data_IF_259741840230
#
_entry.id   IF_259741840230
#
_cell.length_a   1.000
_cell.length_b   1.000
_cell.length_c   1.000
_cell.angle_alpha   90.00
_cell.angle_beta   90.00
_cell.angle_gamma   90.00
#
_symmetry.space_group_name_H-M   'P 1'
#
loop_
_entity.id
_entity.type
_entity.pdbx_description
1 polymer ?
#
# COMPACT_ATOMS: atom_id res chain seq x y z
N UNK A 1 13.77 -5.61 -11.97
CA UNK A 1 14.12 -5.53 -13.53
C UNK A 1 14.02 -4.09 -13.27
N UNK A 2 14.78 -4.12 -15.06
CA UNK A 2 14.80 -1.95 -15.28
C UNK A 2 13.58 -2.30 -16.72
N UNK A 3 13.27 -1.37 -16.59
CA UNK A 3 12.11 -0.75 -18.11
C UNK A 3 12.76 0.51 -18.78
N UNK A 4 13.31 0.29 -19.71
CA UNK A 4 13.99 1.43 -20.63
C UNK A 4 12.78 1.85 -21.77
N UNK A 5 11.73 1.41 -21.30
CA UNK A 5 10.22 1.87 -22.77
C UNK A 5 10.45 3.18 -23.14
N UNK A 6 10.48 4.28 -22.43
CA UNK A 6 10.66 5.45 -22.90
C UNK A 6 11.99 5.89 -23.65
N UNK A 7 12.99 4.92 -23.42
CA UNK A 7 13.94 5.09 -24.12
C UNK A 7 13.71 4.56 -25.57
N UNK A 8 13.20 2.99 -25.40
CA UNK A 8 12.72 2.44 -26.84
C UNK A 8 11.91 3.32 -27.57
N UNK A 9 11.00 3.58 -27.15
CA UNK A 9 10.08 4.51 -27.68
C UNK A 9 10.85 5.70 -28.50
N UNK A 10 11.54 6.26 -27.77
CA UNK A 10 12.33 8.08 -28.05
C UNK A 10 12.89 7.13 -28.93
N UNK A 11 13.72 6.30 -29.02
CA UNK A 11 14.48 5.64 -29.83
C UNK A 11 13.44 5.58 -31.37
N UNK A 12 12.92 4.66 -31.63
CA UNK A 12 11.88 4.61 -32.61
C UNK A 12 11.06 5.77 -32.86
N UNK A 13 11.01 6.89 -32.21
CA UNK A 13 9.80 8.23 -32.55
C UNK A 13 11.15 8.77 -33.27
N UNK A 14 12.36 8.87 -33.31
CA UNK A 14 13.98 9.86 -33.38
C UNK A 14 14.11 8.74 -34.55
N UNK A 15 13.83 7.73 -35.04
CA UNK A 15 14.54 6.78 -35.84
C UNK A 15 15.78 5.77 -35.90
N UNK A 16 16.43 6.01 -34.46
CA UNK A 16 17.69 5.66 -34.10
C UNK A 16 17.93 4.57 -33.88
N UNK A 17 18.54 3.52 -34.71
CA UNK A 17 19.31 2.36 -34.26
C UNK A 17 20.08 1.85 -33.27
N UNK A 18 19.78 1.07 -32.43
CA UNK A 18 20.68 0.60 -31.27
C UNK A 18 22.52 0.26 -31.59
N UNK A 19 22.80 -0.18 -33.22
CA UNK A 19 23.90 0.05 -33.82
C UNK A 19 24.51 1.69 -33.67
N UNK A 20 23.75 2.44 -33.86
CA UNK A 20 24.10 3.77 -34.49
C UNK A 20 23.94 4.00 -33.36
N UNK A 21 23.24 4.35 -32.09
CA UNK A 21 23.68 3.99 -30.62
C UNK A 21 24.95 4.10 -30.19
N UNK A 22 25.29 2.77 -30.33
CA UNK A 22 26.45 2.56 -29.81
C UNK A 22 27.39 2.84 -30.56
N UNK A 23 27.60 3.26 -31.98
CA UNK A 23 29.02 3.98 -32.77
C UNK A 23 28.79 5.15 -32.41
N UNK A 24 27.65 6.65 -31.98
CA UNK A 24 27.97 7.59 -31.69
C UNK A 24 28.24 7.87 -30.53
N UNK A 25 28.10 6.94 -29.53
CA UNK A 25 28.42 6.95 -27.74
C UNK A 25 29.38 6.60 -27.29
N UNK A 26 30.24 5.22 -28.42
CA UNK A 26 31.05 4.50 -27.80
C UNK A 26 30.63 3.64 -27.04
N UNK A 27 29.43 3.08 -26.73
CA UNK A 27 29.03 2.42 -26.10
C UNK A 27 29.16 0.40 -26.72
N UNK A 28 29.95 0.21 -25.71
CA UNK A 28 29.52 -1.27 -26.03
C UNK A 28 28.31 -2.17 -26.54
N UNK A 29 28.17 -3.58 -27.57
CA UNK A 29 27.42 -3.90 -27.93
C UNK A 29 26.60 -4.65 -26.74
N UNK A 30 27.61 -5.09 -25.32
CA UNK A 30 26.98 -5.72 -24.83
C UNK A 30 26.33 -4.29 -23.64
N UNK A 31 26.81 -3.11 -23.56
CA UNK A 31 26.47 -2.32 -23.06
C UNK A 31 25.11 -2.11 -23.22
N UNK A 32 24.37 -1.72 -25.05
CA UNK A 32 23.50 -2.06 -25.70
C UNK A 32 22.58 -3.21 -25.42
N UNK A 33 22.73 -4.40 -25.03
CA UNK A 33 22.14 -5.80 -24.69
C UNK A 33 21.54 -5.44 -23.75
N UNK A 34 22.33 -4.87 -22.52
CA UNK A 34 21.22 -4.61 -21.46
C UNK A 34 19.74 -3.90 -21.35
N UNK A 35 20.00 -2.58 -22.30
CA UNK A 35 18.81 -2.41 -22.53
C UNK A 35 17.47 -3.85 -22.91
N UNK A 36 18.01 -3.93 -23.89
CA UNK A 36 16.67 -5.36 -24.00
C UNK A 36 16.57 -6.77 -23.46
N UNK A 37 17.77 -6.71 -22.04
CA UNK A 37 17.39 -7.18 -21.23
C UNK A 37 16.77 -6.94 -19.87
N UNK A 38 16.32 -5.65 -19.84
CA UNK A 38 16.14 -5.01 -18.72
C UNK A 38 17.25 -5.01 -17.42
N UNK A 39 18.68 -5.09 -17.90
CA UNK A 39 19.35 -4.85 -17.00
C UNK A 39 20.18 -3.73 -16.56
N UNK A 40 20.24 -2.82 -15.59
CA UNK A 40 20.79 -1.58 -15.11
C UNK A 40 22.27 -1.16 -15.46
N UNK A 41 22.18 -0.39 -16.75
CA UNK A 41 23.06 0.51 -17.25
C UNK A 41 23.84 1.19 -16.32
N UNK A 42 25.26 1.52 -16.44
CA UNK A 42 26.06 2.21 -15.36
C UNK A 42 25.64 3.84 -15.38
N UNK A 43 25.51 4.52 -14.23
CA UNK A 43 25.09 6.06 -14.43
C UNK A 43 25.59 6.60 -15.24
N UNK A 44 27.50 6.25 -15.59
CA UNK A 44 27.93 6.89 -17.04
C UNK A 44 27.53 6.96 -18.75
N UNK A 45 27.29 5.15 -18.68
CA UNK A 45 26.46 4.90 -19.73
C UNK A 45 24.70 5.94 -19.83
N UNK A 46 24.32 6.03 -19.04
CA UNK A 46 22.84 6.12 -18.76
C UNK A 46 23.14 7.63 -18.84
N UNK A 47 24.07 8.50 -18.68
CA UNK A 47 23.99 10.12 -18.88
C UNK A 47 24.11 10.08 -20.07
N UNK A 48 24.97 9.88 -21.16
CA UNK A 48 25.64 9.57 -22.32
C UNK A 48 24.64 9.23 -23.45
N UNK A 49 23.43 8.52 -22.67
CA UNK A 49 22.12 8.69 -23.78
C UNK A 49 21.39 9.76 -23.24
N UNK A 50 21.46 10.14 -22.27
CA UNK A 50 20.18 11.03 -22.03
C UNK A 50 20.65 12.65 -22.71
N UNK A 51 22.71 12.64 -22.65
CA UNK A 51 22.95 14.35 -23.21
C UNK A 51 22.02 13.92 -24.88
N UNK A 52 22.34 12.92 -25.34
CA UNK A 52 22.56 12.79 -26.62
C UNK A 52 20.93 12.54 -27.38
N UNK A 53 20.11 12.30 -26.35
CA UNK A 53 18.60 12.35 -27.25
C UNK A 53 17.87 13.56 -26.14
N UNK A 54 18.96 14.40 -25.30
CA UNK A 54 18.12 15.84 -24.76
C UNK A 54 17.46 15.97 -23.92
N UNK A 55 17.31 14.70 -22.99
CA UNK A 55 16.77 13.77 -21.58
C UNK A 55 16.93 13.85 -20.61
N UNK A 56 15.99 13.75 -19.56
CA UNK A 56 16.65 13.85 -18.11
C UNK A 56 17.01 12.21 -17.78
N UNK A 57 18.46 11.34 -17.38
CA UNK A 57 18.45 10.17 -17.32
C UNK A 57 17.67 9.41 -16.67
N UNK A 58 16.42 10.43 -15.59
CA UNK A 58 15.93 9.67 -14.43
C UNK A 58 14.39 9.36 -15.40
N UNK A 59 14.23 9.61 -16.51
CA UNK A 59 13.26 9.66 -17.24
C UNK A 59 13.81 7.90 -18.03
N UNK A 60 14.55 7.83 -18.73
CA UNK A 60 15.10 6.80 -19.84
C UNK A 60 15.54 5.09 -19.15
N UNK A 61 15.34 5.35 -17.89
CA UNK A 61 15.29 4.29 -17.00
C UNK A 61 14.56 4.10 -15.73
N UNK A 62 13.78 3.36 -15.49
CA UNK A 62 12.45 2.89 -14.31
C UNK A 62 13.24 1.76 -13.80
N UNK A 63 12.86 1.90 -12.66
CA UNK A 63 12.97 0.38 -11.99
C UNK A 63 11.70 -0.12 -11.63
N UNK A 64 11.33 -1.25 -12.30
CA UNK A 64 9.93 -2.21 -12.46
C UNK A 64 10.19 -3.37 -11.60
N UNK A 65 9.15 -3.47 -10.94
CA UNK A 65 8.94 -4.63 -9.74
C UNK A 65 8.74 -5.65 -10.14
N UNK A 66 9.62 -6.45 -10.03
CA UNK A 66 9.39 -7.87 -10.27
C UNK A 66 7.58 -8.43 -10.13
N UNK A 67 7.49 -7.82 -8.76
CA UNK A 67 5.90 -8.05 -8.09
C UNK A 67 5.41 -7.90 -9.41
N UNK A 68 4.46 -8.72 -9.95
CA UNK A 68 3.65 -8.50 -10.88
C UNK A 68 2.38 -8.04 -10.88
N UNK A 69 1.83 -7.91 -9.08
CA UNK A 69 0.21 -7.32 -8.62
C UNK A 69 0.70 -6.42 -8.27
N UNK A 70 1.87 -5.47 -8.01
CA UNK A 70 2.43 -4.03 -7.70
C UNK A 70 2.27 -3.24 -9.06
N UNK A 71 3.26 -4.23 -10.21
CA UNK A 71 2.99 -3.33 -11.52
C UNK A 71 2.23 -3.12 -11.84
N UNK A 72 1.05 -3.92 -11.54
CA UNK A 72 -0.20 -3.74 -12.44
C UNK A 72 -0.81 -2.57 -11.55
N UNK A 73 -1.00 -2.57 -10.30
CA UNK A 73 -1.72 -1.69 -9.64
C UNK A 73 -1.33 0.00 -9.94
N UNK A 74 0.46 0.02 -9.95
CA UNK A 74 0.88 1.22 -10.72
C UNK A 74 0.45 1.75 -12.07
N UNK A 75 0.58 0.55 -12.81
CA UNK A 75 -0.16 1.13 -14.40
C UNK A 75 -1.53 1.73 -14.42
N UNK A 76 -2.19 0.48 -13.68
CA UNK A 76 -3.85 0.84 -13.84
C UNK A 76 -3.91 2.36 -12.93
N UNK A 77 -3.36 2.30 -11.65
CA UNK A 77 -3.19 4.01 -11.39
C UNK A 77 -2.76 5.02 -12.24
N UNK A 78 -1.54 5.12 -12.85
CA UNK A 78 -1.25 6.18 -13.59
C UNK A 78 -2.49 6.23 -15.27
N UNK A 79 -3.15 4.99 -15.53
CA UNK A 79 -4.16 5.59 -16.40
C UNK A 79 -5.41 5.74 -16.42
N UNK A 80 -5.87 5.46 -14.22
CA UNK A 80 -7.30 5.41 -13.84
C UNK A 80 -7.91 4.57 -14.83
N UNK A 81 -7.63 3.41 -15.00
CA UNK A 81 -8.41 2.47 -15.42
C UNK A 81 -9.60 1.96 -14.85
N UNK A 82 -10.62 2.11 -14.94
CA UNK A 82 -11.89 1.93 -14.69
C UNK A 82 -12.19 0.01 -14.78
N UNK A 83 -12.72 -0.92 -13.70
CA UNK A 83 -12.90 -1.55 -13.39
C UNK A 83 -12.10 -2.81 -13.43
N UNK A 84 -10.89 -2.13 -13.25
CA UNK A 84 -9.48 -2.71 -13.37
C UNK A 84 -8.92 -3.28 -12.23
N UNK A 85 -7.84 -3.74 -11.42
CA UNK A 85 -7.46 -4.30 -10.11
C UNK A 85 -7.24 -3.28 -9.19
N UNK A 86 -6.54 -1.82 -9.54
CA UNK A 86 -6.63 -0.93 -8.62
C UNK A 86 -7.68 -0.12 -8.51
N UNK A 87 -8.71 0.04 -9.23
CA UNK A 87 -10.57 0.33 -9.14
C UNK A 87 -10.73 -0.27 -7.92
N UNK A 88 -11.00 -1.42 -7.36
CA UNK A 88 -11.49 -3.15 -7.12
C UNK A 88 -10.50 -2.50 -5.70
N UNK A 89 -9.47 -2.84 -6.29
CA UNK A 89 -8.73 -2.34 -4.52
C UNK A 89 -9.08 -1.32 -3.97
N UNK A 90 -8.95 -0.30 -4.62
CA UNK A 90 -9.76 0.92 -3.99
C UNK A 90 -10.97 1.32 -3.58
N UNK A 91 -11.73 0.22 -4.16
CA UNK A 91 -13.25 0.45 -3.65
C UNK A 91 -13.35 -0.76 -2.89
N UNK A 92 -12.64 -1.92 -2.82
CA UNK A 92 -13.22 -3.14 -1.90
C UNK A 92 -12.70 -2.60 -0.52
N UNK A 93 -11.64 -2.58 -0.39
CA UNK A 93 -10.80 -2.23 0.90
C UNK A 93 -11.13 -1.25 1.68
N UNK A 94 -11.34 -0.12 1.02
CA UNK A 94 -11.88 1.12 1.41
C UNK A 94 -13.12 0.97 2.45
N UNK A 95 -14.07 0.30 1.72
CA UNK A 95 -15.42 0.20 2.29
C UNK A 95 -14.83 -1.13 3.56
N UNK A 96 -14.62 -1.73 3.13
CA UNK A 96 -14.76 -3.34 4.58
C UNK A 96 -13.78 -2.40 5.38
N UNK A 97 -12.92 -1.55 4.94
CA UNK A 97 -11.80 -1.29 5.76
C UNK A 97 -12.65 -0.01 6.91
N UNK A 98 -13.45 0.83 6.47
CA UNK A 98 -13.88 1.71 7.33
C UNK A 98 -15.17 1.44 7.41
N UNK A 99 -15.87 0.57 7.42
CA UNK A 99 -17.35 -0.39 7.43
C UNK A 99 -16.76 -1.09 9.10
N UNK A 100 -15.60 -2.06 8.76
CA UNK A 100 -15.00 -2.65 9.82
C UNK A 100 -15.27 -1.13 11.27
N UNK A 101 -14.59 -0.17 10.90
CA UNK A 101 -14.55 0.93 11.94
C UNK A 101 -15.83 1.50 12.21
N UNK A 102 -16.93 0.91 11.58
CA UNK A 102 -18.14 1.47 11.86
C UNK A 102 -18.95 2.44 10.83
N UNK A 103 -18.09 3.02 10.15
CA UNK A 103 -18.49 3.76 8.93
C UNK A 103 -19.97 3.34 8.40
N UNK A 104 -20.97 4.23 7.95
CA UNK A 104 -21.92 4.15 7.91
C UNK A 104 -22.23 3.91 5.89
N UNK A 105 -21.29 4.15 5.25
CA UNK A 105 -20.95 3.94 4.18
C UNK A 105 -21.54 2.76 3.46
N UNK A 106 -22.45 2.78 2.29
CA UNK A 106 -22.36 1.61 1.79
C UNK A 106 -21.23 1.05 0.67
N UNK A 107 -20.92 0.18 0.16
CA UNK A 107 -19.87 0.18 -0.85
C UNK A 107 -20.56 0.66 -2.03
N UNK A 108 -21.79 0.71 -2.81
CA UNK A 108 -21.80 1.51 -3.55
C UNK A 108 -21.90 2.96 -3.20
N UNK A 109 -22.14 3.76 -1.90
CA UNK A 109 -21.66 5.42 -1.83
C UNK A 109 -19.94 4.97 -2.14
N UNK A 110 -19.34 4.22 -1.18
CA UNK A 110 -17.91 4.18 -1.88
C UNK A 110 -17.27 4.43 -3.02
N UNK A 111 -17.60 3.55 -3.93
CA UNK A 111 -17.87 3.45 -4.87
C UNK A 111 -18.37 4.46 -5.86
N UNK A 112 -19.16 5.02 -5.18
CA UNK A 112 -19.76 6.49 -6.26
C UNK A 112 -18.74 7.75 -5.94
N UNK A 113 -18.63 7.55 -4.82
CA UNK A 113 -17.17 8.58 -4.02
C UNK A 113 -16.05 8.77 -5.15
N UNK A 114 -15.38 7.35 -4.98
CA UNK A 114 -14.20 7.00 -5.77
C UNK A 114 -14.62 7.47 -7.54
N UNK A 115 -15.74 6.68 -8.03
CA UNK A 115 -15.58 7.13 -9.31
C UNK A 115 -15.68 8.36 -9.72
N UNK A 116 -17.01 9.09 -9.25
CA UNK A 116 -17.61 10.17 -9.80
C UNK A 116 -17.36 11.37 -9.05
N UNK A 117 -16.48 11.22 -7.48
CA UNK A 117 -16.26 12.59 -6.33
C UNK A 117 -17.88 12.89 -5.66
N UNK A 118 -19.13 12.49 -6.17
CA UNK A 118 -20.13 12.57 -4.87
C UNK A 118 -20.73 11.02 -4.32
N UNK A 119 -21.62 11.56 -3.87
CA UNK A 119 -22.27 11.18 -2.69
C UNK A 119 -23.35 11.56 -2.64
N UNK A 120 -24.58 10.26 -2.63
CA UNK A 120 -26.14 10.10 -2.58
C UNK A 120 -25.93 9.78 -0.64
N UNK A 121 -26.66 10.22 0.19
CA UNK A 121 -27.03 10.36 1.06
C UNK A 121 -28.11 10.77 2.09
N UNK A 122 -29.05 9.75 2.09
CA UNK A 122 -30.44 10.04 2.46
C UNK A 122 -30.58 10.37 3.93
N UNK A 123 -29.72 9.16 4.84
CA UNK A 123 -30.13 8.99 6.16
C UNK A 123 -28.97 9.99 7.25
N UNK A 124 -28.47 10.97 6.86
CA UNK A 124 -27.54 11.76 8.10
C UNK A 124 -25.98 11.16 8.22
N UNK A 125 -25.33 10.01 6.93
CA UNK A 125 -24.40 10.05 6.90
C UNK A 125 -22.92 11.02 7.49
N UNK A 126 -22.00 10.88 8.79
CA UNK A 126 -21.36 12.20 9.55
C UNK A 126 -20.17 12.08 7.75
N UNK A 127 -20.07 13.54 8.21
CA UNK A 127 -18.97 14.23 7.41
C UNK A 127 -17.65 13.63 7.13
N UNK A 128 -17.19 12.88 8.57
CA UNK A 128 -15.77 12.68 8.44
C UNK A 128 -16.07 10.95 7.79
N UNK A 129 -17.32 10.32 7.80
CA UNK A 129 -16.95 8.88 6.90
C UNK A 129 -16.78 9.84 5.80
N UNK A 130 -17.06 10.52 4.84
CA UNK A 130 -17.10 10.78 3.93
C UNK A 130 -15.37 11.19 3.76
N UNK A 131 -14.67 12.03 4.58
CA UNK A 131 -13.47 12.48 4.69
C UNK A 131 -12.74 10.94 4.66
N UNK A 132 -13.08 10.42 5.87
CA UNK A 132 -11.90 9.33 5.97
C UNK A 132 -11.93 8.21 5.10
N UNK A 133 -13.43 8.09 4.18
CA UNK A 133 -13.09 7.69 2.67
C UNK A 133 -11.91 7.78 1.66
N UNK A 134 -12.14 9.23 1.85
CA UNK A 134 -11.54 10.03 0.73
C UNK A 134 -9.98 9.35 0.83
N UNK A 135 -9.78 10.11 2.14
CA UNK A 135 -8.50 9.71 2.52
C UNK A 135 -8.02 8.25 2.51
N UNK A 136 -8.62 7.20 2.90
CA UNK A 136 -8.15 6.19 2.61
C UNK A 136 -8.36 5.63 1.20
N UNK A 137 -8.52 6.38 0.26
CA UNK A 137 -7.98 6.14 -1.41
C UNK A 137 -6.80 6.99 -1.19
N UNK A 138 -6.45 7.73 -0.75
CA UNK A 138 -5.09 8.48 -0.94
C UNK A 138 -4.16 7.43 -0.16
N UNK A 139 -4.68 6.59 1.18
CA UNK A 139 -4.14 5.91 1.76
C UNK A 139 -3.05 5.10 1.27
N UNK A 140 -4.56 4.27 0.58
CA UNK A 140 -4.08 3.43 -0.61
C UNK A 140 -3.07 3.77 -1.59
N UNK A 141 -3.30 4.61 -2.52
CA UNK A 141 -2.38 5.26 -3.21
C UNK A 141 -0.94 5.59 -2.81
N UNK A 142 -0.65 6.27 -1.74
CA UNK A 142 0.30 6.17 -0.82
C UNK A 142 1.05 4.79 -0.36
N UNK A 143 0.46 4.48 -0.37
CA UNK A 143 0.85 2.15 -0.15
C UNK A 143 1.45 1.51 -1.10
N UNK A 144 0.70 1.92 -2.57
CA UNK A 144 1.31 1.73 -3.73
C UNK A 144 2.55 2.22 -4.09
N UNK A 145 2.72 3.67 -3.55
CA UNK A 145 3.84 4.64 -3.71
C UNK A 145 5.03 3.77 -3.59
N UNK A 146 4.98 3.67 -2.09
CA UNK A 146 5.87 3.31 -0.95
C UNK A 146 5.82 1.78 -0.78
N UNK A 147 5.88 1.00 -2.09
CA UNK A 147 5.59 -0.42 -1.46
C UNK A 147 6.77 -1.13 -1.26
N UNK A 148 7.39 -0.87 -2.46
CA UNK A 148 8.83 -1.51 -2.09
C UNK A 148 9.94 -1.15 -0.98
N UNK A 149 9.76 0.10 -0.27
CA UNK A 149 10.08 1.12 0.86
C UNK A 149 10.37 -0.17 1.88
N UNK A 150 11.58 0.06 2.68
CA UNK A 150 11.87 -0.98 4.30
C UNK A 150 10.69 -0.18 4.96
N UNK A 151 9.62 -0.84 5.63
CA UNK A 151 8.53 -0.47 6.97
C UNK A 151 9.24 0.07 7.43
N UNK A 152 9.09 1.66 8.36
CA UNK A 152 9.34 2.61 9.15
C UNK A 152 8.54 3.91 9.99
N UNK A 153 8.62 3.61 11.18
CA UNK A 153 7.58 4.63 11.64
C UNK A 153 7.18 5.47 11.42
N UNK A 154 7.83 6.49 9.98
CA UNK A 154 7.20 7.14 9.53
C UNK A 154 6.42 7.37 8.38
N UNK A 155 6.53 5.68 7.69
CA UNK A 155 5.42 5.24 6.63
C UNK A 155 4.20 5.11 7.86
N UNK A 156 4.02 4.70 8.80
CA UNK A 156 3.17 4.32 9.61
C UNK A 156 2.26 5.62 10.09
N UNK A 157 2.88 6.66 10.72
CA UNK A 157 2.59 8.02 11.37
C UNK A 157 2.29 8.52 10.12
N UNK A 158 2.85 8.32 8.57
CA UNK A 158 2.09 9.32 7.32
C UNK A 158 0.87 8.82 7.35
N UNK A 159 0.51 7.29 7.51
CA UNK A 159 -0.62 6.93 6.68
C UNK A 159 -1.78 7.34 7.88
N UNK A 160 -1.48 6.88 8.71
CA UNK A 160 -2.39 7.87 10.13
C UNK A 160 -2.95 9.51 9.88
N UNK A 161 -1.46 10.05 9.12
CA UNK A 161 -1.88 11.45 9.08
C UNK A 161 -3.05 11.41 7.64
N UNK A 162 -2.71 10.70 6.77
CA UNK A 162 -3.48 11.04 5.92
C UNK A 162 -4.73 10.26 6.27
N UNK A 163 -5.21 9.36 6.58
CA UNK A 163 -6.25 9.38 7.17
C UNK A 163 -7.38 10.33 8.33
N UNK A 164 -6.49 11.15 8.99
CA UNK A 164 -7.27 11.67 10.44
C UNK A 164 -7.18 13.09 9.83
N UNK A 165 -5.77 13.67 9.08
CA UNK A 165 -6.37 15.36 8.82
C UNK A 165 -7.74 15.43 8.10
N UNK A 166 -7.82 16.98 8.20
CA UNK A 166 -9.26 17.44 8.45
C UNK A 166 -10.52 16.94 8.89
N UNK A 167 -10.62 16.11 9.57
CA UNK A 167 -11.38 15.60 10.37
C UNK A 167 -11.42 15.67 11.78
N UNK A 168 -12.55 15.84 11.96
CA UNK A 168 -13.13 16.35 13.84
C UNK A 168 -12.11 16.70 14.61
N UNK A 169 -11.22 14.87 14.48
CA UNK A 169 -10.39 14.92 15.68
C UNK A 169 -9.28 15.52 15.88
N UNK A 170 -8.61 15.88 14.60
CA UNK A 170 -7.85 17.30 14.43
C UNK A 170 -7.47 18.43 15.26
N UNK A 171 -9.49 18.47 15.49
CA UNK A 171 -9.49 19.95 16.54
C UNK A 171 -9.43 19.67 17.94
N UNK A 172 -9.33 18.53 18.12
CA UNK A 172 -8.62 18.27 19.29
C UNK A 172 -7.31 18.54 20.32
N UNK A 173 -6.98 19.12 20.86
CA UNK A 173 -5.73 19.26 21.12
C UNK A 173 -4.59 18.18 22.02
N UNK A 174 -6.03 17.01 22.69
CA UNK A 174 -5.45 15.95 23.03
C UNK A 174 -4.89 14.81 21.97
N UNK A 175 -5.58 14.97 20.89
CA UNK A 175 -5.39 14.14 19.19
C UNK A 175 -4.03 14.27 19.02
N UNK A 176 -3.46 13.50 18.25
CA UNK A 176 -2.10 13.80 17.84
C UNK A 176 -2.07 12.82 16.32
N UNK A 177 -2.92 13.65 15.71
CA UNK A 177 -2.70 13.34 14.30
C UNK A 177 -1.48 13.41 13.26
N UNK A 178 -0.80 11.55 12.54
CA UNK A 178 0.51 11.67 12.49
C UNK A 178 1.45 11.25 13.38
N UNK A 179 1.02 11.54 14.67
CA UNK A 179 1.86 11.14 15.50
C UNK A 179 1.24 10.07 16.30
N UNK A 180 1.63 9.22 17.43
CA UNK A 180 1.97 8.27 18.64
C UNK A 180 0.50 9.07 19.56
N UNK A 181 -0.62 8.27 20.38
CA UNK A 181 -1.00 8.75 20.83
C UNK A 181 -0.55 9.13 22.72
N UNK A 182 -1.42 10.73 22.95
CA UNK A 182 -1.03 11.20 24.18
C UNK A 182 -1.52 10.52 25.36
N UNK A 183 -3.29 9.81 25.43
CA UNK A 183 -3.60 9.39 26.18
C UNK A 183 -3.57 7.86 26.43
N UNK A 184 -4.10 7.23 27.13
CA UNK A 184 -4.18 5.53 27.44
C UNK A 184 -5.64 5.66 26.84
N UNK A 185 -5.65 4.28 25.75
CA UNK A 185 -6.92 3.62 25.72
C UNK A 185 -6.88 1.88 25.85
N UNK A 186 -8.01 1.51 25.90
CA UNK A 186 -8.41 0.07 26.03
C UNK A 186 -9.39 -0.21 24.83
N UNK A 187 -8.97 -1.23 24.42
CA UNK A 187 -9.26 -2.30 23.15
C UNK A 187 -9.98 -3.60 23.89
N UNK A 188 -11.66 -3.64 23.45
CA UNK A 188 -12.32 -4.68 23.73
C UNK A 188 -12.16 -5.33 25.15
N UNK A 189 -11.66 -4.23 26.19
CA UNK A 189 -11.47 -4.16 27.90
C UNK A 189 -10.02 -4.59 27.97
N UNK A 190 -9.31 -4.80 26.93
CA UNK A 190 -7.50 -4.78 27.12
C UNK A 190 -7.02 -3.74 27.11
N UNK A 191 -6.46 -3.63 28.34
CA UNK A 191 -5.58 -2.00 27.90
C UNK A 191 -4.21 -2.04 26.81
N UNK A 192 -3.45 -1.99 26.21
CA UNK A 192 -2.71 -1.42 25.22
C UNK A 192 -1.35 -0.74 25.67
N UNK A 193 -0.91 -0.53 25.06
CA UNK A 193 0.77 0.07 25.18
C UNK A 193 0.65 1.23 25.91
N UNK A 194 1.33 1.90 26.89
CA UNK A 194 1.13 3.36 27.38
C UNK A 194 1.63 3.96 26.85
N UNK A 195 1.33 5.45 26.80
CA UNK A 195 1.94 6.15 25.81
C UNK A 195 3.31 6.39 25.58
N UNK A 196 3.75 6.16 26.99
CA UNK A 196 5.25 6.64 27.62
C UNK A 196 6.16 5.27 26.38
N UNK A 197 5.24 4.40 26.16
CA UNK A 197 6.17 2.86 26.14
C UNK A 197 6.22 2.65 24.61
N UNK A 198 4.90 3.52 24.26
CA UNK A 198 4.49 2.95 22.64
C UNK A 198 5.91 3.20 21.29
N UNK A 199 6.79 4.11 21.81
CA UNK A 199 7.66 4.63 20.92
C UNK A 199 9.39 3.41 20.55
N UNK A 200 9.03 2.66 22.13
CA UNK A 200 9.99 1.53 22.45
C UNK A 200 9.13 0.56 21.68
N UNK A 201 8.01 0.29 22.16
CA UNK A 201 7.56 -0.80 21.53
C UNK A 201 7.06 -1.34 19.96
N UNK A 202 6.95 0.17 19.68
CA UNK A 202 7.35 -0.10 17.78
C UNK A 202 8.00 0.12 17.20
N UNK A 203 9.32 0.50 17.80
CA UNK A 203 10.66 0.30 17.60
C UNK A 203 11.17 -1.29 17.56
N UNK A 204 10.81 -1.74 18.64
CA UNK A 204 10.91 -2.97 19.00
C UNK A 204 10.24 -4.17 18.02
N UNK A 205 9.29 -3.86 17.44
CA UNK A 205 8.03 -4.26 16.61
C UNK A 205 9.07 -4.36 14.92
N UNK A 206 9.34 -3.06 15.06
CA UNK A 206 9.89 -2.95 13.51
C UNK A 206 11.44 -3.58 13.12
N UNK A 207 12.24 -3.54 14.06
CA UNK A 207 13.35 -4.16 14.05
C UNK A 207 13.12 -5.36 14.03
N UNK A 208 12.33 -6.54 14.96
CA UNK A 208 12.18 -7.97 14.48
C UNK A 208 11.69 -8.19 13.58
N UNK A 209 10.74 -7.15 12.57
CA UNK A 209 10.05 -7.63 11.84
C UNK A 209 11.05 -7.50 10.41
N UNK A 210 11.74 -6.40 10.11
CA UNK A 210 12.54 -5.93 9.36
C UNK A 210 14.09 -6.89 9.20
N UNK A 211 14.06 -7.64 10.13
CA UNK A 211 15.29 -8.52 10.48
C UNK A 211 14.92 -10.33 10.15
N UNK A 212 13.70 -10.05 9.31
CA UNK A 212 13.31 -11.35 8.58
C UNK A 212 13.82 -11.75 7.33
N UNK A 213 14.74 -12.32 6.75
CA UNK A 213 15.06 -12.36 5.31
C UNK A 213 13.82 -12.79 4.62
N UNK A 214 13.24 -14.33 5.04
CA UNK A 214 12.04 -14.61 4.21
C UNK A 214 10.76 -14.36 4.67
N UNK A 215 10.04 -13.01 4.55
CA UNK A 215 8.99 -12.88 4.81
C UNK A 215 7.39 -13.67 4.48
N UNK A 216 6.98 -14.03 5.06
CA UNK A 216 5.61 -14.93 4.87
C UNK A 216 4.16 -13.68 5.17
N UNK A 217 3.37 -14.63 4.65
CA UNK A 217 2.21 -14.18 5.11
C UNK A 217 1.90 -13.97 6.72
N UNK A 218 1.87 -15.47 7.43
CA UNK A 218 2.00 -15.56 8.75
C UNK A 218 3.05 -13.99 9.11
N UNK A 219 3.73 -13.92 9.21
CA UNK A 219 4.85 -12.76 9.35
C UNK A 219 3.89 -11.66 9.45
N UNK A 220 3.23 -11.20 8.28
CA UNK A 220 2.76 -10.17 7.99
C UNK A 220 1.54 -10.23 9.13
N UNK A 221 0.72 -11.16 9.42
CA UNK A 221 -0.27 -10.99 9.76
C UNK A 221 -0.20 -11.22 11.45
N UNK A 222 1.31 -11.30 11.64
CA UNK A 222 1.86 -11.47 13.12
C UNK A 222 2.38 -10.17 13.52
N UNK A 223 2.89 -9.17 12.69
CA UNK A 223 2.76 -7.84 12.40
C UNK A 223 1.57 -6.93 12.88
N UNK A 224 0.61 -7.59 11.93
CA UNK A 224 -0.40 -6.57 12.06
C UNK A 224 -0.89 -6.94 13.82
N UNK A 225 -1.15 -8.21 14.16
CA UNK A 225 -1.71 -8.03 15.14
C UNK A 225 -0.75 -7.55 16.37
N UNK A 226 0.61 -7.69 16.49
CA UNK A 226 1.50 -7.05 17.43
C UNK A 226 1.18 -5.67 17.45
N UNK A 227 0.97 -5.32 15.99
CA UNK A 227 0.37 -3.33 15.66
C UNK A 227 -0.71 -3.45 16.54
N UNK A 228 -1.74 -3.82 16.35
CA UNK A 228 -3.20 -3.69 17.47
C UNK A 228 -3.06 -4.35 18.64
N UNK A 229 -2.02 -5.02 18.93
CA UNK A 229 -1.75 -5.11 20.64
C UNK A 229 -1.46 -3.87 21.35
N UNK A 230 0.21 -3.30 20.21
CA UNK A 230 0.40 -1.98 20.59
C UNK A 230 -0.29 -0.82 21.05
N UNK A 231 -1.33 -0.79 19.52
CA UNK A 231 -2.57 0.26 19.39
C UNK A 231 -2.06 1.64 19.96
N UNK A 232 -0.87 2.11 18.49
CA UNK A 232 -0.08 3.32 18.85
C UNK A 232 -0.54 4.22 18.89
N UNK A 233 -1.76 4.75 17.80
CA UNK A 233 -2.30 5.47 17.46
C UNK A 233 -3.90 6.02 18.60
N UNK A 234 -4.42 7.03 18.96
CA UNK A 234 -5.64 7.12 19.55
C UNK A 234 -7.00 6.68 18.92
N UNK A 235 -6.72 6.74 17.59
CA UNK A 235 -8.38 6.24 17.32
C UNK A 235 -7.04 5.62 15.27
N UNK A 236 -8.24 4.90 14.43
CA UNK A 236 -7.61 4.69 13.29
C UNK A 236 -6.54 3.71 13.24
N UNK A 237 -5.87 2.59 14.46
CA UNK A 237 -5.35 2.00 14.25
C UNK A 237 -5.72 0.60 13.36
N UNK A 238 -6.88 0.41 13.69
CA UNK A 238 -7.44 -1.06 13.01
C UNK A 238 -7.24 -0.53 11.20
N UNK A 239 -6.94 0.51 10.59
CA UNK A 239 -7.18 1.26 9.62
C UNK A 239 -5.88 1.14 8.94
N UNK A 240 -4.92 1.88 9.46
CA UNK A 240 -3.34 1.77 9.67
C UNK A 240 -2.89 0.79 9.46
N UNK A 241 -2.87 -0.50 10.23
CA UNK A 241 -2.84 -2.03 10.57
C UNK A 241 -3.74 -2.46 8.96
N UNK A 242 -4.18 -2.51 8.55
CA UNK A 242 -4.60 -3.07 7.79
C UNK A 242 -3.99 -2.80 6.34
N UNK A 243 -4.22 -0.89 6.01
CA UNK A 243 -2.79 -0.82 5.27
C UNK A 243 -1.56 -1.16 5.41
N UNK A 244 -0.95 -0.85 6.29
CA UNK A 244 0.53 -1.57 6.57
C UNK A 244 0.77 -2.95 5.90
N UNK A 245 -0.81 -4.02 6.25
CA UNK A 245 -0.14 -5.17 5.91
C UNK A 245 -0.14 -5.66 4.68
N UNK A 246 -1.20 -4.71 3.69
CA UNK A 246 -1.22 -4.61 2.29
C UNK A 246 0.13 -4.22 1.86
N UNK A 247 0.89 -2.84 2.84
CA UNK A 247 2.14 -2.06 1.86
C UNK A 247 2.93 -3.79 1.74
N UNK A 248 3.12 -4.47 2.80
CA UNK A 248 3.97 -5.56 3.14
C UNK A 248 3.62 -6.85 2.23
N UNK A 249 2.43 -7.32 2.05
CA UNK A 249 2.26 -7.69 1.00
C UNK A 249 2.36 -7.54 -0.03
N UNK A 250 2.55 -6.65 -0.43
CA UNK A 250 3.13 -5.80 -1.96
C UNK A 250 4.41 -5.72 -2.15
N UNK A 251 5.31 -5.31 -0.87
CA UNK A 251 6.76 -5.77 -0.78
C UNK A 251 7.52 -6.53 -0.79
N UNK A 252 6.24 -7.88 -0.24
CA UNK A 252 7.25 -9.20 -0.48
C UNK A 252 6.78 -10.04 -1.87
N UNK A 253 5.88 -9.53 -2.38
CA UNK A 253 5.47 -10.63 -3.78
C UNK A 253 4.16 -11.56 -3.17
N UNK A 254 3.59 -11.28 -2.16
CA UNK A 254 2.39 -12.15 -1.04
C UNK A 254 0.86 -11.39 -1.75
N UNK A 255 0.21 -12.65 -2.03
CA UNK A 255 -1.17 -12.05 -2.70
C UNK A 255 -1.83 -11.34 -1.31
N UNK A 256 -2.56 -10.15 -1.51
CA UNK A 256 -2.90 -9.75 -0.26
C UNK A 256 -4.11 -10.00 0.37
N UNK A 257 -4.85 -9.56 1.30
CA UNK A 257 -5.83 -10.08 2.10
C UNK A 257 -6.30 -8.89 2.32
N UNK A 258 -8.19 -8.83 2.10
CA UNK A 258 -9.59 -8.15 1.97
C UNK A 258 -10.22 -8.56 3.34
N UNK A 259 -9.88 -8.37 4.54
CA UNK A 259 -11.12 -8.75 5.52
C UNK A 259 -12.27 -7.94 5.03
N UNK A 260 -13.25 -9.23 4.69
CA UNK A 260 -14.96 -8.29 4.72
C UNK A 260 -15.45 -8.01 5.72
N UNK A 261 -16.42 -7.08 5.82
CA UNK A 261 -17.21 -6.56 7.12
C UNK A 261 -17.84 -8.09 7.61
N UNK A 262 -18.37 -8.78 6.79
CA UNK A 262 -18.71 -9.85 6.65
C UNK A 262 -18.50 -10.85 7.77
N UNK A 263 -17.00 -10.73 8.33
CA UNK A 263 -15.96 -11.45 8.55
C UNK A 263 -15.55 -10.40 9.93
N UNK A 264 -15.89 -9.58 10.18
CA UNK A 264 -15.65 -8.53 11.08
C UNK A 264 -15.55 -9.22 12.64
N UNK A 265 -16.52 -10.27 13.13
CA UNK A 265 -16.68 -10.93 14.40
C UNK A 265 -15.72 -11.84 14.35
N UNK A 266 -15.40 -12.52 13.16
CA UNK A 266 -13.98 -13.34 13.04
C UNK A 266 -13.02 -12.81 13.21
N UNK A 267 -12.70 -11.69 12.64
CA UNK A 267 -11.75 -10.63 12.73
C UNK A 267 -10.91 -10.37 14.06
N UNK A 268 -12.04 -9.70 14.71
CA UNK A 268 -12.34 -9.30 15.86
C UNK A 268 -11.87 -10.01 17.14
N UNK A 269 -12.53 -11.20 16.97
CA UNK A 269 -11.91 -12.46 17.79
C UNK A 269 -10.53 -13.29 17.39
N UNK A 270 -10.17 -13.20 16.48
CA UNK A 270 -9.07 -13.70 16.06
C UNK A 270 -7.53 -12.83 16.54
N UNK A 271 -7.94 -11.11 16.19
CA UNK A 271 -7.04 -10.19 17.36
C UNK A 271 -7.08 -10.44 18.76
N UNK A 272 -7.89 -10.40 20.08
CA UNK A 272 -8.65 -10.37 20.88
C UNK A 272 -7.72 -12.21 21.74
N UNK A 273 -7.74 -13.24 21.01
CA UNK A 273 -7.04 -14.17 21.39
C UNK A 273 -5.53 -14.61 20.83
N UNK A 274 -5.64 -13.74 20.07
CA UNK A 274 -4.24 -13.47 19.54
C UNK A 274 -2.76 -14.13 20.09
N UNK A 275 -2.93 -13.92 21.61
CA UNK A 275 -2.15 -14.78 22.57
C UNK A 275 -2.05 -16.17 23.06
N UNK A 276 -3.41 -16.45 22.71
CA UNK A 276 -3.60 -17.72 23.10
C UNK A 276 -4.00 -18.79 21.92
N UNK A 277 -4.97 -18.70 20.91
CA UNK A 277 -4.97 -19.06 19.46
C UNK A 277 -4.59 -18.43 18.20
N UNK A 278 -3.63 -18.26 17.54
CA UNK A 278 -3.29 -17.51 16.57
C UNK A 278 -3.82 -17.77 15.42
N UNK A 279 -4.58 -19.43 15.06
CA UNK A 279 -5.37 -20.00 14.36
C UNK A 279 -6.30 -19.13 13.66
N UNK A 280 -7.12 -18.53 14.46
CA UNK A 280 -8.19 -17.88 14.17
C UNK A 280 -7.93 -16.61 13.45
N UNK A 281 -7.07 -16.05 13.75
CA UNK A 281 -7.04 -14.38 12.93
C UNK A 281 -5.71 -15.22 11.47
N UNK A 282 -5.36 -16.26 11.42
CA UNK A 282 -4.75 -16.46 10.46
C UNK A 282 -5.91 -17.31 9.61
N UNK A 283 -6.46 -18.00 9.73
CA UNK A 283 -7.59 -18.44 9.00
C UNK A 283 -8.92 -17.49 8.42
N UNK A 284 -8.51 -16.14 9.33
CA UNK A 284 -9.46 -14.73 8.69
C UNK A 284 -8.80 -14.29 7.46
N UNK A 285 -7.33 -14.03 7.64
CA UNK A 285 -6.91 -13.80 6.62
C UNK A 285 -6.64 -14.05 5.82
N UNK A 286 -6.04 -15.52 5.64
CA UNK A 286 -6.71 -16.16 4.34
C UNK A 286 -7.30 -16.42 3.86
N UNK A 287 -8.66 -16.42 4.15
CA UNK A 287 -10.20 -16.50 3.39
C UNK A 287 -10.12 -14.75 2.89
N UNK A 288 -9.87 -14.00 3.56
CA UNK A 288 -9.38 -12.54 2.87
C UNK A 288 -8.53 -12.61 1.85
N UNK A 289 -7.23 -13.56 1.61
CA UNK A 289 -6.52 -13.56 0.44
C UNK A 289 -7.43 -14.37 -0.92
N UNK A 290 -8.39 -15.89 -0.14
CA UNK A 290 -8.59 -16.44 -1.15
C UNK A 290 -10.22 -15.03 -1.78
N UNK A 291 -10.66 -14.58 -0.84
CA UNK A 291 -11.24 -13.33 -1.54
C UNK A 291 -10.61 -12.55 -2.65
N UNK A 292 -9.21 -12.15 -2.68
CA UNK A 292 -8.72 -11.39 -3.31
C UNK A 292 -7.81 -12.47 -4.73
N UNK A 293 -7.93 -13.38 -4.65
CA UNK A 293 -7.58 -14.32 -5.37
C UNK A 293 -8.37 -14.52 -6.50
N UNK A 294 -9.87 -14.71 -6.35
CA UNK A 294 -11.14 -14.63 -6.56
C UNK A 294 -11.33 -13.12 -7.60
N UNK A 295 -10.22 -12.34 -6.96
CA UNK A 295 -11.17 -11.05 -8.18
C UNK A 295 -9.92 -11.11 -8.89
N UNK A 296 -9.01 -11.10 -8.85
CA UNK A 296 -7.64 -11.67 -9.53
C UNK A 296 -7.87 -12.44 -10.79
N UNK A 297 -8.42 -13.85 -10.84
CA UNK A 297 -9.34 -14.67 -11.47
C UNK A 297 -10.34 -14.08 -12.79
N UNK A 298 -11.26 -13.53 -11.30
CA UNK A 298 -12.44 -12.20 -12.46
C UNK A 298 -11.56 -11.37 -13.45
N UNK A 299 -10.82 -10.86 -13.13
CA UNK A 299 -10.11 -10.10 -13.51
C UNK A 299 -8.92 -10.62 -14.69
N UNK A 300 -8.93 -11.76 -14.88
CA UNK A 300 -8.13 -12.86 -15.95
C UNK A 300 -6.72 -12.56 -15.77
N UNK A 301 -6.42 -12.09 -14.32
CA UNK A 301 -4.79 -11.93 -14.22
C UNK A 301 -4.42 -13.05 -13.36
N UNK A 302 -3.80 -14.11 -13.81
CA UNK A 302 -3.13 -15.80 -13.35
C UNK A 302 -1.33 -15.49 -13.31
#
# INVERSE_FOLDING_TARGET
>A
MISYEVLEQTLKDKRIGKTELSEKLGLSSRTIAKIGKGEKLSERSLQKIADYLGMDPKVLMKEVSENRILRLLREEKEMNLPGGLYHELQVRMTYNSNHIEGSKLSEDQTRMIFETRTVDVCDGVPVDDVLETVHHFRAIDYVIDVAEDELTEDIIKHLHYILKHDTKDQSLGWFAVGDYKKRPNVVGGRETSKPSDVHDHMAALLEAYNAKENVTVEDIIELHAEFEYIHPFQDGNGRVGRLVALKECLRHDIIPFIIEDSKKNFYYRGLSEWRNEKGWLIDTCLDGQDTFKRLLNILGIS
#
